data_IF_194080797493
#
_entry.id   IF_194080797493
#
_cell.length_a   1.000
_cell.length_b   1.000
_cell.length_c   1.000
_cell.angle_alpha   90.00
_cell.angle_beta   90.00
_cell.angle_gamma   90.00
#
_symmetry.space_group_name_H-M   'P 1'
#
loop_
_entity.id
_entity.type
_entity.pdbx_description
1 polymer ?
#
# COMPACT_ATOMS: atom_id res chain seq x y z
N UNK A 1 -4.41 -26.76 -25.11
CA UNK A 1 -3.33 -25.98 -24.95
C UNK A 1 -3.63 -24.69 -24.21
N UNK A 2 -3.47 -24.89 -22.58
CA UNK A 2 -3.40 -23.46 -22.08
C UNK A 2 -2.55 -22.28 -22.12
N UNK A 3 -2.62 -21.14 -22.82
CA UNK A 3 -1.51 -20.11 -23.18
C UNK A 3 -1.49 -19.82 -21.12
N UNK A 4 -0.80 -19.68 -20.84
CA UNK A 4 -0.33 -18.92 -19.79
C UNK A 4 -0.06 -17.50 -19.87
N UNK A 5 -1.23 -16.54 -19.58
CA UNK A 5 -1.17 -15.25 -19.65
C UNK A 5 -0.43 -14.97 -18.85
N UNK A 6 0.86 -14.35 -18.90
CA UNK A 6 1.84 -13.62 -17.95
C UNK A 6 1.55 -11.81 -17.80
N UNK A 7 1.26 -11.72 -17.40
CA UNK A 7 0.65 -9.82 -16.99
C UNK A 7 2.09 -9.32 -17.00
N UNK A 8 2.53 -7.82 -17.32
CA UNK A 8 3.44 -7.55 -16.58
C UNK A 8 3.45 -7.09 -15.94
N UNK A 9 4.58 -6.73 -15.32
CA UNK A 9 4.76 -6.20 -13.97
C UNK A 9 4.73 -4.81 -14.07
N UNK A 10 3.97 -4.22 -13.40
CA UNK A 10 4.12 -2.72 -13.06
C UNK A 10 4.54 -2.40 -11.58
N UNK A 11 5.18 -0.94 -12.06
CA UNK A 11 5.53 -0.49 -10.42
C UNK A 11 4.35 0.52 -10.15
N UNK A 12 4.37 1.42 -9.15
CA UNK A 12 3.07 1.86 -8.75
C UNK A 12 3.84 2.74 -7.29
N UNK A 13 4.07 4.38 -7.30
CA UNK A 13 4.22 4.48 -6.16
C UNK A 13 2.71 4.75 -5.41
N UNK A 14 2.85 4.76 -4.46
CA UNK A 14 1.32 4.86 -3.35
C UNK A 14 1.77 6.16 -2.37
N UNK A 15 0.94 6.58 -2.53
CA UNK A 15 0.89 8.00 -1.58
C UNK A 15 -0.19 7.69 -0.46
N UNK A 16 0.42 8.03 0.88
CA UNK A 16 -1.06 7.97 1.89
C UNK A 16 -0.73 9.12 2.35
N UNK A 17 -1.67 9.49 3.00
CA UNK A 17 -1.61 11.01 4.11
C UNK A 17 -3.02 10.40 5.39
N UNK A 18 -2.69 10.50 6.51
CA UNK A 18 -3.23 10.40 7.13
C UNK A 18 -3.94 11.82 8.00
N UNK A 19 -5.48 11.74 7.98
CA UNK A 19 -6.01 13.03 8.77
C UNK A 19 -5.00 13.34 10.11
N UNK A 20 -5.13 14.65 10.72
CA UNK A 20 -4.53 15.18 11.49
C UNK A 20 -5.93 15.42 12.91
N UNK A 21 -6.77 14.79 12.62
CA UNK A 21 -7.73 14.78 14.17
C UNK A 21 -7.55 13.85 14.77
N UNK A 22 -8.04 13.61 15.91
CA UNK A 22 -7.75 13.30 17.17
C UNK A 22 -8.18 11.74 16.75
N UNK A 23 -7.17 10.71 16.50
CA UNK A 23 -7.48 9.13 16.79
C UNK A 23 -7.33 8.68 15.40
N UNK A 24 -6.94 9.92 14.10
CA UNK A 24 -6.87 9.44 13.09
C UNK A 24 -5.85 8.55 12.60
N UNK A 25 -4.50 7.89 13.36
CA UNK A 25 -3.68 7.38 13.23
C UNK A 25 -4.04 5.80 13.68
N UNK A 26 -3.40 4.93 13.54
CA UNK A 26 -3.22 2.85 13.52
C UNK A 26 -2.41 2.56 13.50
N UNK A 27 -2.02 1.89 14.39
CA UNK A 27 -1.27 0.67 14.78
C UNK A 27 -1.43 -0.60 13.88
N UNK A 28 -2.30 -0.95 13.17
CA UNK A 28 -2.66 -1.85 12.91
C UNK A 28 -2.47 -1.99 11.06
N UNK A 29 -2.31 -3.33 10.96
CA UNK A 29 -1.67 -3.55 9.64
C UNK A 29 -2.36 -3.15 8.41
N UNK A 30 -1.84 -2.43 7.50
CA UNK A 30 -2.51 -1.79 6.36
C UNK A 30 -1.99 -2.77 4.63
N UNK A 31 -2.92 -3.06 4.02
CA UNK A 31 -2.84 -3.44 2.70
C UNK A 31 -3.52 -2.85 1.75
N UNK A 32 -3.10 -3.01 0.52
CA UNK A 32 -3.71 -2.47 -0.48
C UNK A 32 -3.66 -3.25 -1.76
N UNK A 33 -4.61 -2.89 -2.54
CA UNK A 33 -4.85 -4.07 -4.01
C UNK A 33 -5.19 -3.45 -4.93
N UNK A 34 -4.73 -3.19 -6.04
CA UNK A 34 -5.40 -2.70 -6.95
C UNK A 34 -5.87 -3.60 -7.70
N UNK A 35 -6.91 -3.15 -8.33
CA UNK A 35 -8.01 -3.73 -9.22
C UNK A 35 -7.79 -3.02 -10.79
N UNK A 36 -7.75 -3.78 -11.54
CA UNK A 36 -7.77 -3.42 -12.75
C UNK A 36 -8.53 -4.73 -13.59
N UNK A 37 -8.58 -4.38 -14.99
CA UNK A 37 -9.75 -5.15 -15.78
C UNK A 37 -9.24 -6.16 -16.14
N UNK A 38 -8.13 -6.66 -16.18
CA UNK A 38 -7.37 -7.69 -16.21
C UNK A 38 -6.90 -8.80 -15.02
N UNK A 39 -7.54 -8.63 -13.86
CA UNK A 39 -7.33 -9.30 -12.02
C UNK A 39 -6.86 -7.90 -11.14
N UNK A 40 -6.53 -8.49 -10.35
CA UNK A 40 -6.07 -7.62 -9.11
C UNK A 40 -4.60 -7.92 -8.84
N UNK A 41 -3.43 -7.34 -8.00
CA UNK A 41 -2.22 -7.42 -7.83
C UNK A 41 -2.11 -8.26 -6.40
N UNK A 42 -3.03 -8.87 -5.87
CA UNK A 42 -3.02 -9.23 -4.68
C UNK A 42 -3.10 -8.21 -3.68
N UNK A 43 -2.74 -8.66 -2.30
CA UNK A 43 -3.03 -8.19 -0.72
C UNK A 43 -1.47 -7.26 -0.85
N UNK A 44 -1.48 -6.45 -0.87
CA UNK A 44 0.27 -6.00 -0.71
C UNK A 44 0.65 -5.03 0.90
N UNK A 45 1.40 -5.44 1.69
CA UNK A 45 1.47 -4.71 2.99
C UNK A 45 2.28 -3.42 2.73
N UNK A 46 1.94 -2.42 3.08
CA UNK A 46 2.16 -0.84 3.16
C UNK A 46 3.44 -0.79 4.59
N UNK A 47 3.98 -0.99 4.16
CA UNK A 47 5.76 -0.87 4.81
C UNK A 47 5.51 0.64 4.53
N UNK A 48 6.70 1.27 5.71
CA UNK A 48 6.92 2.49 5.50
C UNK A 48 8.33 2.59 5.35
N UNK A 49 8.67 3.09 4.39
CA UNK A 49 9.88 3.33 3.69
C UNK A 49 11.41 4.04 4.37
N UNK A 50 10.46 4.44 5.47
CA UNK A 50 11.35 5.21 6.35
C UNK A 50 11.79 4.65 7.56
N UNK A 51 13.15 4.35 7.68
CA UNK A 51 13.61 3.18 8.71
C UNK A 51 13.08 3.12 10.00
N UNK A 52 11.74 2.94 10.20
CA UNK A 52 11.27 2.79 11.43
C UNK A 52 10.97 1.35 11.71
N UNK A 53 11.15 0.85 12.82
CA UNK A 53 10.81 -0.23 13.10
C UNK A 53 9.94 -1.38 13.17
N UNK A 54 8.92 -0.09 13.25
CA UNK A 54 7.00 -0.56 13.10
C UNK A 54 6.49 0.21 12.36
N UNK A 55 5.88 -0.02 11.18
CA UNK A 55 4.76 0.76 10.13
C UNK A 55 3.45 1.09 10.66
N UNK A 56 3.52 1.89 11.53
CA UNK A 56 2.69 2.95 12.22
C UNK A 56 2.03 3.88 11.38
N UNK A 57 0.84 4.22 11.30
CA UNK A 57 0.19 5.16 10.33
C UNK A 57 0.07 6.82 11.37
N UNK A 58 0.71 7.26 11.48
CA UNK A 58 0.58 8.58 13.00
C UNK A 58 -0.31 9.88 12.44
N UNK A 59 -0.72 10.17 12.67
CA UNK A 59 -1.66 11.18 12.50
C UNK A 59 -1.03 12.30 11.85
N UNK A 60 -1.47 13.05 10.71
CA UNK A 60 -0.57 13.77 10.17
C UNK A 60 0.18 13.46 8.84
N UNK A 61 0.44 12.45 8.86
CA UNK A 61 1.45 11.58 7.76
C UNK A 61 1.46 11.40 6.90
N UNK A 62 2.14 12.29 6.03
CA UNK A 62 2.21 11.85 4.48
C UNK A 62 3.56 10.78 4.02
N UNK A 63 2.88 9.77 3.50
CA UNK A 63 4.03 8.97 3.34
C UNK A 63 3.98 8.32 1.78
N UNK A 64 5.28 8.17 1.09
CA UNK A 64 5.67 7.53 -0.12
C UNK A 64 6.00 5.99 -0.16
N UNK A 65 4.79 5.20 -0.45
CA UNK A 65 5.32 3.31 -0.39
C UNK A 65 5.48 2.83 -1.68
N UNK A 66 6.37 2.83 -2.04
CA UNK A 66 7.44 2.03 -3.26
C UNK A 66 7.12 0.48 -2.91
#
# INVERSE_FOLDING_TARGET
MFSCVVIPVREYVVCTLTGDGFGSGTEADVYVKLIGTIGDTGKRFLVHNLEKTEPKFDSGQVLSIQ
#
